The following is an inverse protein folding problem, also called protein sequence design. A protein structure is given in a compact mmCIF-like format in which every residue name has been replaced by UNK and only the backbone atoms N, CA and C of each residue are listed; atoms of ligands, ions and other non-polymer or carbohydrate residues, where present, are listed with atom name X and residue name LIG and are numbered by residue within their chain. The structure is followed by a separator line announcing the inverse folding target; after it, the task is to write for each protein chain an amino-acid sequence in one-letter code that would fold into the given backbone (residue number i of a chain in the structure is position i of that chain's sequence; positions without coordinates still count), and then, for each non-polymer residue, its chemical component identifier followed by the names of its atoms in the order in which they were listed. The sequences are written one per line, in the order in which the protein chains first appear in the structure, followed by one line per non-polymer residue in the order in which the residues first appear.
data_IF_140373642133
#
_entry.id   IF_140373642133
#
_cell.length_a   1.000
_cell.length_b   1.000
_cell.length_c   1.000
_cell.angle_alpha   90.00
_cell.angle_beta   90.00
_cell.angle_gamma   90.00
#
_symmetry.space_group_name_H-M   'P 1'
#
loop_
_entity.id
_entity.type
_entity.pdbx_description
1 polymer ?
#
# COMPACT_ATOMS: atom_id res chain seq x y z
N UNK A 1 51.60 19.10 -17.34
CA UNK A 1 51.51 18.45 -16.43
C UNK A 1 50.63 17.31 -15.87
N UNK A 2 50.26 16.50 -17.28
CA UNK A 2 48.90 15.38 -17.30
C UNK A 2 49.53 14.28 -17.28
N UNK A 3 50.94 13.76 -17.57
CA UNK A 3 51.26 12.97 -18.06
C UNK A 3 51.69 11.61 -17.27
N UNK A 4 51.67 12.28 -15.44
CA UNK A 4 52.06 10.88 -14.78
C UNK A 4 50.71 10.22 -14.09
N UNK A 5 49.59 10.92 -14.21
CA UNK A 5 49.12 9.75 -13.81
C UNK A 5 48.24 8.29 -15.00
N UNK A 6 48.43 9.18 -16.10
CA UNK A 6 47.54 7.99 -16.99
C UNK A 6 49.05 6.44 -16.93
N UNK A 7 49.80 6.63 -16.91
CA UNK A 7 51.19 5.82 -17.26
C UNK A 7 51.43 4.90 -15.31
N UNK A 8 50.32 5.69 -14.23
CA UNK A 8 50.78 4.97 -13.04
C UNK A 8 49.43 3.69 -12.96
N UNK A 9 48.00 4.12 -13.56
CA UNK A 9 47.25 3.16 -14.17
C UNK A 9 47.56 2.72 -14.81
N UNK A 10 48.10 2.33 -16.23
CA UNK A 10 48.28 0.92 -16.97
C UNK A 10 49.36 0.59 -16.60
N UNK A 11 50.10 0.50 -15.52
CA UNK A 11 51.64 -0.19 -14.43
C UNK A 11 50.40 -0.54 -13.25
N UNK A 12 49.38 -0.44 -12.63
CA UNK A 12 48.69 -0.99 -11.82
C UNK A 12 47.64 -2.36 -12.67
N UNK A 13 47.16 -1.71 -13.80
CA UNK A 13 46.23 -2.90 -14.23
C UNK A 13 46.92 -3.78 -15.20
N UNK A 14 48.20 -4.29 -15.31
CA UNK A 14 49.24 -4.95 -15.67
C UNK A 14 49.41 -6.55 -14.83
N UNK A 15 49.00 -5.98 -13.59
CA UNK A 15 48.90 -7.20 -12.47
C UNK A 15 48.29 -8.23 -12.98
N UNK A 16 48.56 -9.39 -12.72
CA UNK A 16 47.52 -10.55 -13.14
C UNK A 16 46.49 -10.22 -11.95
N UNK A 17 46.91 -10.33 -10.91
CA UNK A 17 45.78 -10.17 -9.50
C UNK A 17 44.77 -9.07 -10.06
N UNK A 18 45.07 -7.71 -10.30
CA UNK A 18 44.18 -6.24 -10.31
C UNK A 18 43.22 -6.93 -11.24
N UNK A 19 43.68 -7.73 -12.33
CA UNK A 19 43.20 -7.54 -13.78
C UNK A 19 42.13 -8.69 -12.92
N UNK A 20 42.10 -9.79 -12.19
CA UNK A 20 41.17 -10.84 -11.93
C UNK A 20 40.07 -10.15 -10.68
N UNK A 21 40.45 -8.95 -10.06
CA UNK A 21 39.82 -8.36 -9.08
C UNK A 21 38.54 -7.55 -9.90
N UNK A 22 39.34 -6.86 -11.48
CA UNK A 22 38.20 -6.17 -11.76
C UNK A 22 37.11 -6.94 -12.57
N UNK A 23 37.76 -8.56 -13.32
CA UNK A 23 36.70 -9.71 -13.60
C UNK A 23 36.20 -9.42 -12.36
N UNK A 24 36.44 -9.89 -11.31
CA UNK A 24 35.09 -10.84 -9.95
C UNK A 24 34.41 -9.64 -9.71
N UNK A 25 34.54 -7.89 -9.84
CA UNK A 25 33.39 -7.28 -8.96
C UNK A 25 32.62 -7.45 -10.36
N UNK A 26 33.18 -6.86 -11.42
CA UNK A 26 32.24 -7.00 -13.15
C UNK A 26 31.27 -8.13 -12.91
N UNK A 27 31.47 -9.81 -12.65
CA UNK A 27 30.80 -10.36 -12.45
C UNK A 27 29.58 -10.73 -11.51
N UNK A 28 30.03 -9.70 -10.72
CA UNK A 28 29.39 -9.30 -9.39
C UNK A 28 27.88 -8.32 -9.76
N UNK A 29 28.47 -7.28 -10.21
CA UNK A 29 27.90 -6.39 -10.70
C UNK A 29 26.73 -7.06 -11.83
N UNK A 30 26.90 -7.56 -13.02
CA UNK A 30 26.16 -8.16 -13.85
C UNK A 30 25.30 -9.06 -12.70
N UNK A 31 25.73 -9.81 -11.77
CA UNK A 31 25.12 -11.07 -10.83
C UNK A 31 24.04 -9.46 -10.25
N UNK A 32 24.23 -9.05 -9.78
CA UNK A 32 23.19 -8.06 -9.04
C UNK A 32 22.22 -7.31 -9.77
N UNK A 33 22.85 -7.18 -10.98
CA UNK A 33 21.90 -6.76 -11.95
C UNK A 33 20.53 -7.17 -12.10
N UNK A 34 20.88 -8.91 -12.84
CA UNK A 34 20.35 -10.13 -13.13
C UNK A 34 19.26 -10.79 -12.15
N UNK A 35 19.65 -10.35 -10.74
CA UNK A 35 18.90 -10.31 -9.04
C UNK A 35 17.92 -9.77 -9.04
N UNK A 36 18.16 -8.55 -9.45
CA UNK A 36 17.52 -7.17 -9.29
C UNK A 36 15.94 -7.17 -10.06
N UNK A 37 16.09 -8.02 -11.64
CA UNK A 37 15.29 -8.66 -12.14
C UNK A 37 13.83 -9.43 -11.31
N UNK A 38 14.30 -10.16 -10.43
CA UNK A 38 14.09 -11.67 -9.79
C UNK A 38 13.21 -11.26 -8.60
N UNK A 39 14.10 -10.36 -7.91
CA UNK A 39 13.50 -9.84 -6.23
C UNK A 39 13.07 -8.49 -6.71
N UNK A 40 11.90 -8.21 -6.33
CA UNK A 40 11.37 -7.02 -6.18
C UNK A 40 11.91 -6.06 -5.06
N UNK A 41 13.03 -5.89 -5.16
CA UNK A 41 13.99 -4.49 -4.59
C UNK A 41 13.38 -3.20 -4.24
N UNK A 42 12.01 -3.03 -5.11
CA UNK A 42 11.01 -2.12 -4.61
C UNK A 42 10.57 -2.01 -3.24
N UNK A 43 10.49 -3.16 -2.71
CA UNK A 43 9.83 -3.29 -1.11
C UNK A 43 11.39 -2.97 -0.06
N UNK A 44 12.29 -2.68 -0.72
CA UNK A 44 13.47 -2.59 -0.01
C UNK A 44 14.12 -1.63 0.59
N UNK A 45 13.76 -0.59 -0.74
CA UNK A 45 14.35 0.62 -0.85
C UNK A 45 13.55 1.55 -0.31
N UNK A 46 12.26 1.34 -0.53
CA UNK A 46 10.91 1.93 0.13
C UNK A 46 11.33 2.42 1.24
N UNK A 47 12.34 2.90 1.62
CA UNK A 47 12.65 3.93 3.08
C UNK A 47 11.37 5.37 2.78
N UNK A 48 10.45 5.15 3.31
CA UNK A 48 9.85 6.41 4.09
C UNK A 48 9.70 7.24 2.83
N UNK A 49 8.90 7.24 1.37
CA UNK A 49 9.02 8.60 0.61
C UNK A 49 7.99 8.33 0.31
N UNK A 50 7.04 9.28 0.92
CA UNK A 50 5.56 9.50 0.39
C UNK A 50 4.75 8.69 -0.61
N UNK A 51 4.31 7.43 1.24
CA UNK A 51 3.00 6.53 0.41
C UNK A 51 2.11 7.94 -0.30
N UNK A 52 1.87 7.83 -1.54
CA UNK A 52 1.00 8.34 -1.69
C UNK A 52 -0.50 7.70 -2.08
N UNK A 53 -0.88 8.74 -0.78
CA UNK A 53 -2.22 8.19 -0.15
C UNK A 53 -3.06 7.21 -1.22
N UNK A 54 -3.17 6.18 -1.10
CA UNK A 54 -4.26 5.91 -2.37
C UNK A 54 -5.27 4.99 -1.56
N UNK A 55 -5.90 5.87 -2.24
CA UNK A 55 -7.72 5.37 -2.12
C UNK A 55 -7.63 4.36 -1.63
N UNK A 56 -7.49 3.32 -2.53
CA UNK A 56 -7.33 1.29 -2.46
C UNK A 56 -6.82 1.48 -1.40
N UNK A 57 -5.11 1.71 -1.05
CA UNK A 57 -4.91 1.27 0.22
C UNK A 57 -5.84 1.84 1.63
N UNK A 58 -6.27 2.74 1.61
CA UNK A 58 -7.17 3.07 2.10
C UNK A 58 -8.11 2.01 2.98
N UNK A 59 -8.78 2.26 1.80
CA UNK A 59 -9.85 1.60 1.48
C UNK A 59 -9.82 0.02 1.89
N UNK A 60 -8.83 -0.64 1.75
CA UNK A 60 -8.76 -2.54 2.09
C UNK A 60 -8.30 -2.10 3.04
N UNK A 61 -7.28 -1.02 4.23
CA UNK A 61 -7.23 -1.17 5.43
C UNK A 61 -8.68 -1.02 6.38
N UNK A 62 -9.56 -0.26 5.96
CA UNK A 62 -10.89 0.29 6.71
C UNK A 62 -11.21 -0.92 6.16
N UNK A 63 -11.82 -1.40 5.62
CA UNK A 63 -12.74 -3.04 4.77
C UNK A 63 -12.15 -4.12 5.84
N UNK A 64 -10.48 -4.28 6.27
CA UNK A 64 -9.83 -5.41 7.04
C UNK A 64 -10.06 -4.78 8.26
N UNK A 65 -10.03 -3.52 9.18
CA UNK A 65 -10.68 -3.37 10.76
C UNK A 65 -11.73 -3.85 10.56
N UNK A 66 -12.93 -3.29 9.63
CA UNK A 66 -13.96 -3.43 10.04
C UNK A 66 -14.81 -4.94 9.59
N UNK A 67 -14.17 -5.70 9.05
CA UNK A 67 -14.36 -7.02 9.10
C UNK A 67 -13.94 -7.70 10.61
N UNK A 68 -12.42 -7.07 10.75
CA UNK A 68 -12.37 -7.96 11.82
C UNK A 68 -13.02 -8.03 13.17
N UNK A 69 -13.12 -6.27 13.34
CA UNK A 69 -14.01 -5.96 14.83
C UNK A 69 -15.74 -6.68 13.85
N UNK A 70 -16.21 -6.35 13.13
CA UNK A 70 -17.90 -7.24 12.88
C UNK A 70 -17.77 -8.62 13.28
N UNK A 71 -16.78 -9.02 12.94
CA UNK A 71 -16.86 -10.71 13.37
C UNK A 71 -16.51 -11.11 14.78
N UNK A 72 -16.38 -10.11 15.37
CA UNK A 72 -16.68 -10.11 16.82
C UNK A 72 -17.77 -9.68 17.28
N UNK A 73 -18.91 -9.61 16.88
CA UNK A 73 -19.96 -9.28 17.15
C UNK A 73 -20.77 -10.94 17.41
N UNK A 74 -21.48 -10.80 18.38
CA UNK A 74 -22.17 -12.19 18.60
C UNK A 74 -23.05 -11.99 17.82
N UNK A 75 -23.14 -13.33 16.63
CA UNK A 75 -24.15 -13.59 15.82
C UNK A 75 -24.15 -13.33 14.56
N UNK A 76 -22.79 -12.71 14.26
CA UNK A 76 -22.43 -11.96 13.13
C UNK A 76 -21.89 -13.03 12.20
N UNK A 77 -21.12 -13.84 13.32
CA UNK A 77 -19.94 -14.94 12.04
C UNK A 77 -18.92 -14.23 11.46
N UNK A 78 -18.88 -15.24 10.03
CA UNK A 78 -17.71 -14.71 9.16
C UNK A 78 -18.23 -13.56 8.47
N UNK A 79 -17.77 -12.96 8.23
CA UNK A 79 -18.20 -11.66 7.26
C UNK A 79 -17.17 -11.04 6.70
N UNK A 80 -17.63 -10.51 5.50
CA UNK A 80 -16.66 -9.37 4.42
C UNK A 80 -17.29 -8.03 4.18
N UNK A 81 -16.56 -7.50 4.20
CA UNK A 81 -16.91 -6.13 4.07
C UNK A 81 -16.80 -5.71 2.91
N UNK A 82 -17.22 -4.88 1.94
CA UNK A 82 -16.79 -3.74 1.13
C UNK A 82 -17.65 -2.15 1.03
N UNK A 83 -16.11 -1.15 0.93
CA UNK A 83 -16.04 -0.34 1.09
C UNK A 83 -15.97 0.42 -0.53
N UNK A 84 -17.31 1.55 -0.78
CA UNK A 84 -16.94 2.36 -2.01
C UNK A 84 -16.71 3.55 -1.29
N UNK A 85 -16.17 4.41 -2.14
CA UNK A 85 -15.57 5.60 -2.19
C UNK A 85 -15.95 6.50 -3.00
N UNK A 86 -16.23 7.57 -2.85
CA UNK A 86 -17.88 9.25 -3.40
C UNK A 86 -16.10 9.51 -4.28
N UNK A 87 -15.05 9.70 -4.07
CA UNK A 87 -13.92 10.87 -4.32
C UNK A 87 -12.51 10.02 -4.50
N UNK A 88 -11.90 10.42 -5.51
CA UNK A 88 -10.53 10.28 -5.23
C UNK A 88 -9.68 10.78 -4.48
N UNK A 89 -8.48 10.96 -3.77
CA UNK A 89 -7.88 11.98 -3.30
C UNK A 89 -7.61 13.19 -3.89
N UNK A 90 -7.70 14.14 -3.50
CA UNK A 90 -7.79 15.48 -4.24
C UNK A 90 -6.42 16.42 -3.45
N UNK A 91 -5.54 16.70 -4.27
CA UNK A 91 -4.33 17.34 -3.89
C UNK A 91 -4.61 18.66 -4.17
N UNK A 92 -5.19 19.86 -3.26
CA UNK A 92 -5.26 21.39 -3.23
C UNK A 92 -3.52 21.76 -3.02
N UNK A 93 -3.14 22.02 -4.15
CA UNK A 93 -1.84 22.54 -4.56
C UNK A 93 -1.90 24.45 -4.67
N UNK A 94 -1.28 24.94 -3.82
CA UNK A 94 -1.38 26.58 -3.54
C UNK A 94 -0.90 27.08 -5.18
N UNK A 95 -1.66 28.18 -5.60
CA UNK A 95 -1.63 28.59 -7.13
C UNK A 95 0.23 28.96 -7.51
N UNK A 96 0.51 28.53 -8.36
CA UNK A 96 1.68 28.37 -8.82
C UNK A 96 2.64 27.92 -8.22
N UNK A 97 2.50 26.85 -7.43
CA UNK A 97 3.80 25.70 -6.45
C UNK A 97 3.45 24.32 -6.67
N UNK A 98 4.67 23.58 -6.42
CA UNK A 98 4.12 22.47 -6.16
C UNK A 98 4.33 21.61 -4.76
N UNK A 99 4.06 23.06 -4.16
CA UNK A 99 3.59 22.54 -2.34
C UNK A 99 2.36 22.31 -1.97
N UNK A 100 2.15 21.05 -1.70
CA UNK A 100 0.74 20.29 -1.66
C UNK A 100 0.54 21.13 -0.03
N UNK A 101 -0.74 21.78 -0.22
CA UNK A 101 -1.42 23.16 1.04
C UNK A 101 -2.60 22.07 1.85
N UNK A 102 -3.11 20.99 1.05
CA UNK A 102 -4.28 20.39 2.09
C UNK A 102 -4.21 19.10 1.40
N UNK A 103 -4.50 17.93 2.01
CA UNK A 103 -5.09 16.39 1.53
C UNK A 103 -6.73 16.23 1.61
N UNK A 104 -7.24 15.75 0.88
CA UNK A 104 -8.57 15.85 1.24
C UNK A 104 -8.63 14.63 1.15
N UNK A 105 -9.27 13.54 2.63
CA UNK A 105 -9.63 12.18 2.71
C UNK A 105 -10.95 12.34 2.04
N UNK A 106 -10.97 10.55 1.35
CA UNK A 106 -11.28 10.26 0.32
C UNK A 106 -12.93 9.87 1.21
N UNK A 107 -14.19 10.35 0.89
CA UNK A 107 -15.44 10.53 1.74
C UNK A 107 -16.18 8.77 1.36
N UNK A 108 -16.47 8.28 2.45
CA UNK A 108 -17.24 7.01 2.03
C UNK A 108 -19.02 7.05 1.45
N UNK A 109 -18.61 6.41 0.20
CA UNK A 109 -20.07 6.42 -0.22
C UNK A 109 -21.07 5.37 0.55
N UNK A 110 -20.61 4.38 0.23
CA UNK A 110 -21.43 3.57 0.73
C UNK A 110 -20.47 2.22 1.60
N UNK A 111 -21.54 1.43 2.41
CA UNK A 111 -20.62 0.06 2.84
C UNK A 111 -21.55 -0.87 2.85
N UNK A 112 -20.49 -2.10 1.92
CA UNK A 112 -21.99 -3.48 2.13
C UNK A 112 -21.41 -4.64 2.97
N UNK A 113 -21.80 -4.92 4.04
CA UNK A 113 -21.11 -5.95 4.85
C UNK A 113 -21.89 -7.26 4.41
N UNK A 114 -21.50 -8.41 4.21
CA UNK A 114 -21.81 -9.95 3.80
C UNK A 114 -21.23 -10.52 5.14
N UNK A 115 -22.50 -11.23 6.17
CA UNK A 115 -22.33 -12.15 7.54
C UNK A 115 -23.21 -12.64 7.55
N UNK A 116 -22.90 -14.17 8.04
CA UNK A 116 -23.07 -15.36 8.27
C UNK A 116 -24.80 -15.06 9.42
N UNK A 117 -25.06 -13.98 9.69
CA UNK A 117 -25.89 -13.19 10.64
C UNK A 117 -26.99 -12.24 9.99
N UNK A 118 -26.61 -12.36 9.02
CA UNK A 118 -27.08 -10.79 8.12
C UNK A 118 -28.53 -10.63 7.93
N UNK A 119 -29.27 -12.59 8.15
CA UNK A 119 -31.17 -12.58 8.45
C UNK A 119 -31.36 -12.21 9.83
N UNK A 120 -30.40 -12.09 10.53
CA UNK A 120 -31.29 -12.45 12.13
C UNK A 120 -31.12 -10.35 12.16
N UNK A 121 -32.17 -9.86 12.88
CA UNK A 121 -32.50 -8.38 12.71
C UNK A 121 -31.85 -7.92 13.75
N UNK A 122 -31.97 -8.72 14.90
CA UNK A 122 -30.70 -8.62 16.17
C UNK A 122 -29.32 -7.66 15.63
N UNK A 123 -28.41 -8.66 14.97
CA UNK A 123 -27.07 -8.68 14.29
C UNK A 123 -27.01 -8.07 13.15
N UNK A 124 -28.71 -7.65 12.47
CA UNK A 124 -28.47 -6.68 11.62
C UNK A 124 -28.25 -5.24 12.29
N UNK A 125 -29.18 -4.82 13.37
CA UNK A 125 -29.15 -3.24 14.03
C UNK A 125 -28.01 -3.16 14.65
N UNK A 126 -27.36 -4.11 15.39
CA UNK A 126 -26.01 -4.18 15.90
C UNK A 126 -24.79 -3.52 15.28
N UNK A 127 -24.68 -4.72 14.21
CA UNK A 127 -23.35 -4.41 12.65
C UNK A 127 -23.88 -3.14 11.92
N UNK A 128 -25.33 -2.79 11.52
CA UNK A 128 -25.52 -0.89 11.24
C UNK A 128 -25.22 -0.35 12.25
N UNK A 129 -25.47 -0.47 13.33
CA UNK A 129 -25.00 0.92 14.64
C UNK A 129 -23.13 0.90 14.97
N UNK A 130 -22.84 -0.77 14.80
CA UNK A 130 -21.44 -0.56 14.85
C UNK A 130 -20.53 0.11 13.43
N UNK A 131 -21.03 -0.02 12.36
CA UNK A 131 -21.01 0.91 11.05
C UNK A 131 -21.14 1.74 11.22
N UNK A 132 -22.33 2.43 11.09
CA UNK A 132 -22.37 4.23 11.51
C UNK A 132 -21.60 4.86 12.20
N UNK A 133 -21.99 4.17 13.56
CA UNK A 133 -20.91 5.01 14.66
C UNK A 133 -18.93 5.35 14.12
N UNK A 134 -18.72 4.15 13.97
CA UNK A 134 -17.21 3.78 13.69
C UNK A 134 -16.94 4.72 12.20
N UNK A 135 -17.76 4.67 11.02
CA UNK A 135 -17.29 5.79 9.84
C UNK A 135 -18.24 7.28 10.18
N UNK A 136 -19.00 7.27 11.00
CA UNK A 136 -19.73 9.05 10.93
C UNK A 136 -20.47 8.89 9.33
N UNK A 137 -21.48 7.76 9.38
CA UNK A 137 -22.08 7.83 7.65
C UNK A 137 -23.70 7.18 8.20
N UNK A 138 -24.35 7.64 7.66
CA UNK A 138 -25.83 7.16 7.43
C UNK A 138 -26.23 6.21 7.58
N UNK A 139 -27.17 5.74 8.59
CA UNK A 139 -27.79 4.26 7.94
C UNK A 139 -28.46 3.87 6.15
N UNK A 140 -28.65 5.23 5.87
CA UNK A 140 -29.60 4.65 4.46
C UNK A 140 -27.94 4.73 3.69
N UNK A 141 -26.47 4.25 3.87
CA UNK A 141 -25.48 3.99 3.36
C UNK A 141 -24.75 2.59 3.82
N UNK A 142 -25.59 2.18 4.45
CA UNK A 142 -25.17 0.76 4.86
C UNK A 142 -26.17 -0.21 4.42
N UNK A 143 -25.41 -1.23 3.96
CA UNK A 143 -26.47 -2.54 3.69
C UNK A 143 -25.73 -3.99 4.10
N UNK A 144 -26.39 -4.56 4.65
CA UNK A 144 -26.25 -5.82 5.29
C UNK A 144 -27.17 -7.12 4.68
N UNK A 145 -26.25 -7.61 4.13
CA UNK A 145 -27.10 -9.06 3.25
C UNK A 145 -26.42 -10.72 4.55
N UNK A 146 -27.46 -11.41 3.96
CA UNK A 146 -26.60 -12.95 4.75
C UNK A 146 -26.00 -13.68 3.59
N UNK A 147 -24.57 -13.97 4.23
CA UNK A 147 -23.54 -15.01 3.53
C UNK A 147 -24.18 -16.24 2.55
N UNK A 148 -24.14 -16.53 1.66
CA UNK A 148 -24.83 -17.23 1.26
C UNK A 148 -22.95 -18.84 1.39
N UNK A 149 -23.27 -20.25 1.82
CA UNK A 149 -22.94 -20.77 1.98
C UNK A 149 -21.98 -21.38 0.38
#
# INVERSE_FOLDING_TARGET
MEDKTGSKLKSMLDSKKIRNIIIIVGLIGIGLIFLSNWVDFSSLISGKGDEAFSVKTYSTKIENDLQTVISKIEGAGKTEVLLTMENSVEYVYLDNSTTKTKEIEPLIRGVLVVCEGGDNPVVVERVTDAVTKALDISTAKVCITKLSE
#
